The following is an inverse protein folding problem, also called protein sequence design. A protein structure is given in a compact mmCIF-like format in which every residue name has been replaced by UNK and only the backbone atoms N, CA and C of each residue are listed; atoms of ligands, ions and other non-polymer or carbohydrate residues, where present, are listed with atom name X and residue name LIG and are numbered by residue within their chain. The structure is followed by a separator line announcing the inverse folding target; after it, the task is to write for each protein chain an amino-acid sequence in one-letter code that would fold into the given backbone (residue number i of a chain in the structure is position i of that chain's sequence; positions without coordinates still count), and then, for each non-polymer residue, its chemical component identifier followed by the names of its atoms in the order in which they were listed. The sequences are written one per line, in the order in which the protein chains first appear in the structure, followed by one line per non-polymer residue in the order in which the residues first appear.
data_IF_419500790374
#
_entry.id   IF_419500790374
#
_cell.length_a   1.000
_cell.length_b   1.000
_cell.length_c   1.000
_cell.angle_alpha   90.00
_cell.angle_beta   90.00
_cell.angle_gamma   90.00
#
_symmetry.space_group_name_H-M   'P 1'
#
loop_
_entity.id
_entity.type
_entity.pdbx_description
1 polymer ?
#
# COMPACT_ATOMS: atom_id res chain seq x y z
N UNK A 1 -35.67 11.42 -18.49
CA UNK A 1 -35.20 11.49 -19.94
C UNK A 1 -33.81 12.00 -19.86
N UNK A 2 -32.36 11.86 -20.32
CA UNK A 2 -31.47 11.65 -19.76
C UNK A 2 -30.60 13.11 -21.52
N UNK A 3 -30.51 14.02 -20.64
CA UNK A 3 -29.53 15.18 -21.49
C UNK A 3 -28.13 15.08 -22.24
N UNK A 4 -28.65 14.94 -23.63
CA UNK A 4 -27.45 14.57 -24.17
C UNK A 4 -25.98 15.19 -24.29
N UNK A 5 -25.20 13.89 -24.75
CA UNK A 5 -23.48 13.91 -24.88
C UNK A 5 -22.88 14.88 -25.25
N UNK A 6 -23.63 16.18 -26.13
CA UNK A 6 -22.89 17.08 -26.95
C UNK A 6 -22.24 18.56 -26.34
N UNK A 7 -22.59 18.69 -25.25
CA UNK A 7 -22.45 20.36 -24.91
C UNK A 7 -20.98 20.13 -24.03
N UNK A 8 -20.80 19.08 -23.20
CA UNK A 8 -19.39 18.58 -22.84
C UNK A 8 -18.30 18.87 -23.92
N UNK A 9 -18.14 18.46 -24.76
CA UNK A 9 -17.25 18.19 -26.03
C UNK A 9 -16.19 19.90 -26.09
N UNK A 10 -17.02 20.76 -26.44
CA UNK A 10 -17.16 21.90 -26.62
C UNK A 10 -16.07 22.63 -25.71
N UNK A 11 -16.38 22.78 -24.28
CA UNK A 11 -15.49 23.09 -23.38
C UNK A 11 -14.22 22.54 -23.59
N UNK A 12 -14.12 21.13 -23.36
CA UNK A 12 -12.46 20.23 -23.22
C UNK A 12 -11.90 20.85 -25.10
N UNK A 13 -12.51 21.30 -25.96
CA UNK A 13 -11.27 21.61 -26.96
C UNK A 13 -11.02 22.80 -27.15
N UNK A 14 -11.89 24.15 -26.36
CA UNK A 14 -10.93 25.47 -25.94
C UNK A 14 -10.38 25.31 -25.14
N UNK A 15 -10.35 24.52 -23.75
CA UNK A 15 -9.20 24.39 -22.89
C UNK A 15 -8.27 23.74 -23.14
N UNK A 16 -8.32 22.59 -24.16
CA UNK A 16 -6.68 22.53 -24.69
C UNK A 16 -6.02 23.16 -25.36
N UNK A 17 -6.91 24.34 -26.26
CA UNK A 17 -6.12 25.04 -27.57
C UNK A 17 -4.72 25.81 -26.31
N UNK A 18 -5.50 26.87 -25.23
CA UNK A 18 -4.69 27.45 -24.79
C UNK A 18 -3.16 27.23 -23.79
N UNK A 19 -2.65 25.55 -23.98
CA UNK A 19 -2.03 24.95 -23.50
C UNK A 19 -1.15 24.30 -24.15
N UNK A 20 -1.83 23.63 -25.49
CA UNK A 20 -1.13 22.59 -26.58
C UNK A 20 -0.57 22.63 -28.23
N UNK A 21 0.30 22.50 -28.06
CA UNK A 21 -0.08 22.76 -30.14
C UNK A 21 -0.44 21.35 -30.54
N UNK A 22 -1.05 22.11 -31.50
CA UNK A 22 -1.36 20.60 -32.65
C UNK A 22 -0.71 20.54 -33.71
N UNK A 23 -0.25 19.05 -34.10
CA UNK A 23 -0.24 18.14 -35.29
C UNK A 23 -0.74 17.08 -35.97
N UNK A 24 -1.29 17.88 -36.55
CA UNK A 24 -2.52 16.60 -37.10
C UNK A 24 -1.36 15.94 -38.48
N UNK A 25 -1.25 14.65 -37.91
CA UNK A 25 -0.87 13.39 -38.72
C UNK A 25 -2.24 12.67 -39.13
N UNK A 26 -2.13 11.42 -40.21
CA UNK A 26 -4.05 10.96 -40.58
C UNK A 26 -3.66 10.20 -39.40
N UNK A 27 -3.22 9.53 -38.71
CA UNK A 27 -3.60 8.76 -37.59
C UNK A 27 -3.33 8.95 -36.27
N UNK A 28 -3.89 9.05 -35.23
CA UNK A 28 -3.76 9.31 -33.94
C UNK A 28 -3.56 10.82 -33.05
N UNK A 29 -3.94 10.82 -32.10
CA UNK A 29 -3.66 12.32 -31.30
C UNK A 29 -2.59 12.15 -30.40
N UNK A 30 -1.67 12.77 -30.01
CA UNK A 30 -1.02 12.40 -29.29
C UNK A 30 -0.98 13.70 -28.60
N UNK A 31 -0.38 13.84 -26.89
CA UNK A 31 -0.51 15.11 -25.98
C UNK A 31 0.75 15.80 -25.73
N UNK A 32 1.38 16.70 -26.14
CA UNK A 32 2.81 17.07 -25.41
C UNK A 32 2.67 18.27 -24.76
N UNK A 33 3.13 18.55 -23.53
CA UNK A 33 3.02 19.77 -22.74
C UNK A 33 4.03 20.36 -23.27
N UNK A 34 3.50 22.05 -23.63
CA UNK A 34 4.40 23.40 -24.10
C UNK A 34 5.64 23.58 -23.29
N UNK A 35 6.62 23.60 -23.19
CA UNK A 35 7.96 24.13 -22.69
C UNK A 35 8.93 23.79 -23.55
N UNK A 36 9.06 24.63 -24.59
CA UNK A 36 10.35 25.21 -25.39
C UNK A 36 11.38 24.57 -26.06
N UNK A 37 10.97 23.67 -27.23
CA UNK A 37 12.30 23.30 -28.08
C UNK A 37 11.99 24.66 -29.19
N UNK A 38 13.23 25.14 -29.09
CA UNK A 38 13.32 25.88 -30.51
C UNK A 38 13.80 25.43 -31.55
N UNK A 39 13.45 24.94 -32.66
CA UNK A 39 13.88 24.55 -34.09
C UNK A 39 14.79 25.26 -35.15
N UNK A 40 15.72 24.95 -35.67
CA UNK A 40 16.29 25.62 -36.40
C UNK A 40 17.59 24.95 -36.76
N UNK A 41 17.82 24.26 -38.34
CA UNK A 41 19.55 23.94 -38.82
C UNK A 41 19.57 25.52 -40.00
N UNK A 42 20.58 26.42 -39.80
CA UNK A 42 21.25 26.74 -40.24
C UNK A 42 23.06 27.36 -39.54
N UNK A 43 23.78 27.08 -40.51
CA UNK A 43 24.73 27.20 -40.06
C UNK A 43 25.18 28.74 -39.37
N UNK A 44 26.72 28.23 -39.03
CA UNK A 44 27.62 29.12 -38.98
C UNK A 44 27.16 30.79 -37.85
N UNK A 45 27.31 30.93 -36.75
CA UNK A 45 27.95 31.37 -36.11
C UNK A 45 28.48 31.28 -34.62
N UNK A 46 29.64 31.19 -33.99
CA UNK A 46 30.26 30.94 -32.50
C UNK A 46 30.64 32.26 -31.83
N UNK A 47 29.82 32.37 -30.66
CA UNK A 47 29.74 33.47 -30.29
C UNK A 47 28.65 33.85 -29.79
N UNK A 48 28.87 33.81 -28.30
CA UNK A 48 28.01 34.73 -26.83
C UNK A 48 26.94 34.04 -27.07
N UNK A 49 26.60 33.25 -26.16
CA UNK A 49 25.43 33.38 -24.89
C UNK A 49 26.40 32.71 -23.26
N UNK A 50 27.36 33.30 -22.77
CA UNK A 50 27.70 32.78 -21.20
C UNK A 50 26.68 33.31 -20.51
N UNK A 51 25.87 32.42 -19.83
CA UNK A 51 25.59 32.58 -18.50
C UNK A 51 25.99 31.73 -17.34
N UNK A 52 26.52 32.34 -16.45
CA UNK A 52 26.91 31.04 -15.29
C UNK A 52 26.06 29.90 -14.91
N UNK A 53 26.29 29.26 -14.81
CA UNK A 53 25.58 27.87 -13.90
C UNK A 53 24.96 26.58 -14.36
N UNK A 54 25.98 25.57 -14.76
CA UNK A 54 25.57 24.47 -15.09
C UNK A 54 27.08 23.74 -15.35
N UNK A 55 27.66 23.17 -14.31
CA UNK A 55 29.06 22.37 -14.15
C UNK A 55 28.72 20.93 -14.54
N UNK A 56 27.72 20.37 -15.14
CA UNK A 56 27.49 18.95 -15.38
C UNK A 56 27.62 19.01 -17.27
N UNK A 57 27.49 20.02 -17.80
CA UNK A 57 27.81 19.70 -19.30
C UNK A 57 29.67 19.44 -19.73
N UNK A 58 30.23 20.00 -18.84
CA UNK A 58 32.09 19.92 -19.07
C UNK A 58 32.42 18.19 -18.87
N UNK A 59 31.34 17.67 -18.88
CA UNK A 59 32.64 15.82 -18.65
C UNK A 59 31.76 15.30 -19.57
N UNK A 60 30.86 15.61 -20.40
CA UNK A 60 30.21 14.65 -21.58
C UNK A 60 31.01 14.62 -22.58
N UNK A 61 31.13 16.63 -22.52
CA UNK A 61 32.09 16.65 -24.15
C UNK A 61 33.42 16.29 -24.20
N UNK A 62 34.21 16.81 -23.15
CA UNK A 62 35.94 15.62 -22.92
C UNK A 62 35.69 14.04 -23.52
N UNK A 63 34.30 13.24 -23.08
CA UNK A 63 34.49 11.67 -23.44
C UNK A 63 34.46 11.36 -25.27
N UNK A 64 33.55 12.18 -25.81
CA UNK A 64 33.22 12.30 -27.05
C UNK A 64 34.70 12.20 -28.09
N UNK A 65 35.68 12.56 -27.47
CA UNK A 65 36.57 13.53 -28.06
C UNK A 65 37.84 12.32 -28.17
N UNK A 66 37.92 11.52 -27.03
CA UNK A 66 39.25 11.20 -26.55
C UNK A 66 38.77 9.28 -26.61
N UNK A 67 37.74 8.90 -27.26
CA UNK A 67 37.35 7.97 -28.02
C UNK A 67 37.55 7.70 -29.44
N UNK A 68 38.28 8.70 -29.90
CA UNK A 68 38.53 8.71 -31.36
C UNK A 68 39.76 8.17 -31.51
N UNK A 69 40.97 7.70 -30.26
CA UNK A 69 42.41 7.39 -30.65
C UNK A 69 42.32 6.40 -29.87
N UNK A 70 42.50 5.23 -30.02
CA UNK A 70 42.62 3.93 -29.07
C UNK A 70 42.77 2.45 -29.82
N UNK A 71 43.57 2.13 -30.58
CA UNK A 71 42.94 0.98 -31.38
C UNK A 71 41.92 -0.07 -30.23
N UNK A 72 41.55 -0.87 -30.96
CA UNK A 72 41.00 -2.07 -30.99
C UNK A 72 41.70 -3.19 -30.38
N UNK A 73 42.00 -3.54 -29.08
CA UNK A 73 42.38 -4.62 -28.31
C UNK A 73 42.13 -4.78 -26.81
N UNK A 74 42.10 -3.71 -26.43
CA UNK A 74 42.14 -3.69 -24.34
C UNK A 74 40.77 -3.30 -24.07
N UNK A 75 39.56 -2.91 -24.27
CA UNK A 75 38.42 -2.57 -23.83
C UNK A 75 37.14 -3.41 -23.64
N UNK A 76 37.82 -4.86 -23.80
CA UNK A 76 37.06 -5.57 -23.38
C UNK A 76 37.03 -5.93 -21.78
N UNK A 77 37.85 -5.54 -21.38
CA UNK A 77 37.22 -5.86 -19.55
C UNK A 77 37.27 -4.82 -18.91
N UNK A 78 36.77 -3.76 -19.05
CA UNK A 78 36.12 -2.25 -18.12
C UNK A 78 34.94 -2.13 -18.87
N UNK A 79 34.41 -2.97 -19.64
CA UNK A 79 32.55 -2.62 -19.48
C UNK A 79 31.57 -3.32 -18.59
N UNK A 80 32.63 -4.57 -18.20
CA UNK A 80 31.58 -5.43 -17.23
C UNK A 80 31.65 -4.38 -15.73
N UNK A 81 32.84 -3.75 -15.17
CA UNK A 81 32.95 -3.13 -14.46
C UNK A 81 31.56 -2.09 -13.64
N UNK A 82 31.87 -1.00 -14.94
CA UNK A 82 31.10 0.40 -14.85
C UNK A 82 29.15 -0.01 -14.64
N UNK A 83 29.12 -1.47 -14.96
CA UNK A 83 27.54 -1.74 -14.74
C UNK A 83 27.03 -1.81 -13.61
N UNK A 84 27.72 -2.44 -12.82
CA UNK A 84 27.39 -2.21 -11.12
C UNK A 84 27.07 -1.07 -10.50
N UNK A 85 27.93 -0.03 -10.41
CA UNK A 85 27.94 1.16 -9.86
C UNK A 85 26.46 2.10 -9.99
N UNK A 86 25.63 1.89 -10.75
CA UNK A 86 24.06 2.61 -10.52
C UNK A 86 23.51 1.46 -10.43
N UNK A 87 23.30 0.71 -9.44
CA UNK A 87 22.23 -0.02 -8.74
C UNK A 87 21.68 1.43 -7.99
N UNK A 88 20.78 1.42 -8.01
CA UNK A 88 19.68 1.60 -6.81
C UNK A 88 19.53 0.94 -5.94
N UNK A 89 20.18 0.93 -5.26
CA UNK A 89 20.54 -0.12 -3.79
C UNK A 89 19.11 0.07 -3.13
N UNK A 90 18.25 -0.07 -3.48
CA UNK A 90 17.11 -0.74 -2.89
C UNK A 90 17.09 -1.86 -1.79
N UNK A 91 17.58 -1.61 -0.50
CA UNK A 91 18.21 -2.49 0.11
C UNK A 91 16.85 -3.10 0.76
N UNK A 92 16.97 -4.61 0.09
CA UNK A 92 16.69 -5.52 0.14
C UNK A 92 16.21 -5.76 1.81
N UNK A 93 14.73 -5.41 2.10
CA UNK A 93 14.20 -5.63 3.31
C UNK A 93 14.69 -6.87 4.18
N UNK A 94 15.38 -6.94 5.53
CA UNK A 94 15.57 -8.24 6.00
C UNK A 94 14.39 -8.76 6.11
N UNK A 95 14.12 -9.85 5.63
CA UNK A 95 12.89 -10.71 5.98
C UNK A 95 13.32 -11.62 6.96
N UNK A 96 12.91 -11.28 8.07
CA UNK A 96 12.92 -12.09 9.55
C UNK A 96 11.73 -13.02 9.25
N UNK A 97 12.05 -14.33 9.75
CA UNK A 97 11.00 -15.14 9.88
C UNK A 97 10.31 -14.99 11.33
N UNK A 98 8.79 -15.70 11.41
CA UNK A 98 7.78 -15.05 12.74
C UNK A 98 8.02 -16.21 13.33
N UNK A 99 8.74 -16.09 14.68
CA UNK A 99 8.81 -17.25 15.78
C UNK A 99 7.74 -17.33 16.62
N UNK A 100 6.62 -18.52 15.59
CA UNK A 100 5.48 -18.81 15.98
C UNK A 100 5.89 -19.71 17.57
N UNK A 101 4.43 -18.84 18.15
CA UNK A 101 4.29 -19.14 19.88
C UNK A 101 3.33 -18.94 20.38
N UNK A 102 2.77 -18.78 21.95
CA UNK A 102 1.99 -18.62 22.45
C UNK A 102 1.66 -16.48 22.16
N UNK A 103 3.25 -16.33 22.22
CA UNK A 103 2.96 -14.83 21.93
C UNK A 103 4.24 -14.58 21.16
N UNK A 104 4.06 -13.98 20.28
CA UNK A 104 4.78 -13.04 19.29
C UNK A 104 4.77 -12.06 19.45
N UNK A 105 6.28 -11.35 19.69
CA UNK A 105 6.81 -10.05 20.11
C UNK A 105 6.94 -9.39 18.05
N UNK A 106 6.22 -8.56 18.02
CA UNK A 106 5.99 -7.43 16.82
C UNK A 106 7.08 -6.40 16.87
N UNK A 107 7.81 -6.07 15.46
CA UNK A 107 8.16 -4.27 15.38
C UNK A 107 7.76 -3.97 15.22
N UNK A 108 8.33 -2.12 15.81
CA UNK A 108 7.56 -0.97 15.58
C UNK A 108 7.92 -1.01 13.68
N UNK A 109 7.48 -0.74 13.04
CA UNK A 109 7.47 -0.54 11.61
C UNK A 109 8.21 0.81 11.32
N UNK A 110 9.11 1.23 10.57
CA UNK A 110 10.06 2.06 10.06
C UNK A 110 8.61 3.44 9.59
N UNK A 111 8.85 4.27 9.79
CA UNK A 111 7.32 5.24 9.75
C UNK A 111 8.31 5.75 8.27
N UNK A 112 8.96 5.69 7.88
CA UNK A 112 10.01 5.73 6.31
C UNK A 112 9.46 4.94 5.26
N UNK A 113 9.16 3.40 5.60
CA UNK A 113 9.04 2.47 4.95
C UNK A 113 8.03 2.42 4.00
N UNK A 114 8.75 1.94 2.67
CA UNK A 114 7.01 1.77 1.49
C UNK A 114 7.16 3.04 0.54
N UNK A 115 5.73 2.93 0.08
CA UNK A 115 5.68 3.97 -0.90
C UNK A 115 5.28 5.06 -0.27
N UNK A 116 4.81 6.32 -1.06
CA UNK A 116 4.17 8.03 -0.59
C UNK A 116 2.78 7.19 -0.69
N UNK A 117 2.13 7.93 0.21
CA UNK A 117 0.95 8.09 0.60
C UNK A 117 -0.14 7.72 -1.00
N UNK A 118 0.19 9.00 -1.61
CA UNK A 118 -0.17 9.19 -3.27
C UNK A 118 -0.01 7.87 -3.74
N UNK A 119 1.39 7.52 -4.12
CA UNK A 119 1.60 6.35 -4.81
C UNK A 119 1.28 5.44 -4.49
N UNK A 120 0.56 4.44 -2.80
CA UNK A 120 0.14 3.68 -2.66
C UNK A 120 -1.07 3.71 -2.85
N UNK A 121 -2.10 4.95 -2.72
CA UNK A 121 -3.51 5.20 -3.03
C UNK A 121 -3.01 4.46 -4.88
N UNK A 122 -2.51 5.35 -5.71
CA UNK A 122 -2.54 4.78 -7.07
C UNK A 122 -2.42 3.26 -6.83
N UNK A 123 -1.62 2.51 -6.09
CA UNK A 123 -1.32 1.09 -6.60
C UNK A 123 -2.22 0.08 -5.83
N UNK A 124 -3.55 0.49 -4.65
CA UNK A 124 -4.48 -0.09 -4.00
C UNK A 124 -5.46 -0.53 -4.97
N UNK A 125 -5.28 -1.86 -5.00
CA UNK A 125 -6.46 -2.68 -5.94
C UNK A 125 -6.57 -4.35 -4.68
N UNK A 126 -7.69 -4.47 -4.91
CA UNK A 126 -8.23 -6.29 -4.62
C UNK A 126 -7.70 -7.36 -4.87
N UNK A 127 -7.08 -8.08 -4.21
CA UNK A 127 -6.67 -9.41 -4.82
C UNK A 127 -7.32 -10.65 -4.66
N UNK A 128 -7.39 -11.62 -4.93
CA UNK A 128 -7.45 -13.01 -4.45
C UNK A 128 -6.52 -13.86 -4.97
N UNK A 129 -5.65 -13.54 -5.61
CA UNK A 129 -4.51 -14.47 -5.78
C UNK A 129 -3.02 -14.12 -4.99
N UNK A 130 -2.85 -15.12 -4.16
CA UNK A 130 -1.99 -14.98 -2.35
C UNK A 130 -0.87 -15.90 -2.81
N UNK A 131 0.42 -15.85 -2.79
CA UNK A 131 1.20 -16.80 -2.17
C UNK A 131 0.96 -17.43 -0.76
N UNK A 132 1.58 -18.84 -0.77
CA UNK A 132 1.42 -19.57 0.63
C UNK A 132 2.37 -19.10 1.57
N UNK A 133 3.20 -18.34 0.83
CA UNK A 133 4.37 -18.19 1.83
C UNK A 133 4.23 -17.11 2.89
N UNK A 134 4.54 -17.59 3.98
CA UNK A 134 4.04 -16.63 5.12
C UNK A 134 5.09 -15.50 4.94
N UNK A 135 4.62 -14.40 5.61
CA UNK A 135 4.64 -13.17 6.10
C UNK A 135 6.02 -13.09 6.67
N UNK A 136 7.03 -12.07 6.83
CA UNK A 136 8.11 -11.70 7.39
C UNK A 136 7.60 -10.40 8.41
N UNK A 137 8.44 -10.97 9.88
CA UNK A 137 7.72 -10.42 11.34
C UNK A 137 7.40 -9.11 10.36
N UNK A 138 8.81 -8.45 9.92
CA UNK A 138 8.01 -7.24 9.47
C UNK A 138 7.02 -6.86 8.56
N UNK A 139 6.63 -7.62 7.73
CA UNK A 139 5.52 -7.31 6.79
C UNK A 139 4.11 -7.66 8.07
N UNK A 140 4.18 -8.40 8.74
CA UNK A 140 2.79 -8.94 9.86
C UNK A 140 3.15 -8.00 10.88
N UNK A 141 4.28 -7.51 11.46
CA UNK A 141 4.14 -6.58 12.19
C UNK A 141 3.72 -4.85 11.92
N UNK A 142 4.04 -4.52 10.56
CA UNK A 142 3.84 -3.50 9.60
C UNK A 142 2.08 -3.37 9.19
N UNK A 143 1.68 -4.62 8.99
CA UNK A 143 0.11 -4.68 8.99
C UNK A 143 -0.38 -4.58 10.47
N UNK A 144 -0.22 -5.64 11.10
CA UNK A 144 -1.13 -5.22 12.45
C UNK A 144 -0.80 -3.53 12.89
N UNK A 145 -0.15 -3.28 12.77
CA UNK A 145 0.27 -1.61 13.01
C UNK A 145 -0.38 -0.71 12.59
N UNK A 146 -0.59 -1.08 10.87
CA UNK A 146 -1.40 -0.45 10.20
C UNK A 146 -3.54 -0.24 10.68
N UNK A 147 -3.51 -1.76 11.14
CA UNK A 147 -4.58 -1.94 11.21
C UNK A 147 -5.16 -0.95 12.00
N UNK A 148 -4.19 -1.72 13.57
CA UNK A 148 -4.41 -0.57 14.84
C UNK A 148 -3.70 -0.72 15.90
N UNK A 149 -2.16 -0.17 15.60
CA UNK A 149 -1.29 -0.12 16.11
C UNK A 149 -1.26 1.56 16.71
N UNK A 150 -0.45 1.94 18.23
CA UNK A 150 -0.64 3.01 18.59
C UNK A 150 0.52 3.91 17.51
N UNK A 151 0.05 5.25 17.60
CA UNK A 151 1.10 6.13 17.04
C UNK A 151 1.19 7.65 17.81
N UNK A 152 0.45 7.63 18.53
CA UNK A 152 0.86 8.93 19.75
C UNK A 152 0.77 8.27 21.30
N UNK A 153 1.50 9.02 21.74
CA UNK A 153 1.45 9.18 23.10
C UNK A 153 0.82 9.04 24.35
N UNK A 154 -0.45 9.29 23.45
CA UNK A 154 -1.48 9.13 24.68
C UNK A 154 -2.18 8.26 24.23
N UNK A 155 -2.28 7.15 23.43
CA UNK A 155 -2.24 5.87 23.24
C UNK A 155 -3.45 5.51 22.38
N UNK A 156 -3.75 6.68 21.74
CA UNK A 156 -4.46 6.36 20.27
C UNK A 156 -4.06 5.59 19.25
N UNK A 157 -4.99 5.37 18.47
CA UNK A 157 -4.51 4.37 17.09
C UNK A 157 -4.36 4.50 16.19
N UNK A 158 -3.54 4.13 14.90
CA UNK A 158 -3.29 4.57 13.36
C UNK A 158 -4.82 4.82 13.01
N UNK A 159 -6.00 4.02 13.51
CA UNK A 159 -7.38 3.77 12.66
C UNK A 159 -7.78 4.98 13.62
N UNK A 160 -9.18 5.72 12.74
CA UNK A 160 -9.90 6.35 13.43
C UNK A 160 -11.10 5.72 14.68
N UNK A 161 -11.88 6.31 15.58
CA UNK A 161 -12.65 5.08 15.92
C UNK A 161 -13.68 6.63 17.04
N UNK A 162 -14.99 6.13 16.36
CA UNK A 162 -16.02 7.13 17.40
C UNK A 162 -16.16 7.26 18.76
N UNK A 163 -15.28 8.74 18.96
CA UNK A 163 -14.79 9.04 20.39
C UNK A 163 -13.85 8.42 21.05
N UNK A 164 -13.04 8.20 20.17
CA UNK A 164 -12.26 7.34 20.52
C UNK A 164 -12.29 6.09 21.54
N UNK A 165 -13.28 5.58 21.34
CA UNK A 165 -13.61 4.53 22.21
C UNK A 165 -13.03 2.98 21.76
N UNK A 166 -12.71 2.66 20.64
CA UNK A 166 -11.69 2.10 20.00
C UNK A 166 -12.54 0.26 20.19
N UNK A 167 -13.99 0.04 19.57
CA UNK A 167 -14.48 -1.04 20.08
C UNK A 167 -13.94 -2.29 19.28
N UNK A 168 -13.09 -1.76 18.16
CA UNK A 168 -12.38 -2.80 17.37
C UNK A 168 -11.77 -3.75 17.86
N UNK A 169 -11.75 -5.45 18.11
CA UNK A 169 -10.55 -6.24 18.43
C UNK A 169 -10.06 -6.81 17.00
N UNK A 170 -8.96 -6.53 16.87
CA UNK A 170 -8.31 -7.39 15.72
C UNK A 170 -7.42 -8.48 16.19
N UNK A 171 -8.26 -9.66 15.38
CA UNK A 171 -7.68 -11.32 15.06
C UNK A 171 -7.08 -11.83 14.33
N UNK A 172 -5.75 -12.20 14.49
CA UNK A 172 -5.00 -12.61 13.54
C UNK A 172 -4.95 -14.29 12.72
N UNK A 173 -5.23 -14.77 12.38
CA UNK A 173 -5.50 -16.13 11.43
C UNK A 173 -4.30 -16.43 10.99
N UNK A 174 -3.49 -17.44 11.53
CA UNK A 174 -2.49 -17.86 10.61
C UNK A 174 -2.60 -19.26 10.57
N UNK A 175 -1.47 -20.08 10.02
CA UNK A 175 -2.11 -21.41 10.12
C UNK A 175 -1.29 -22.31 11.29
N UNK A 176 -0.79 -21.58 12.37
CA UNK A 176 -0.34 -21.87 13.72
C UNK A 176 -1.51 -21.91 14.79
N UNK A 177 -2.43 -20.56 14.46
CA UNK A 177 -3.18 -20.66 15.26
C UNK A 177 -4.51 -19.05 15.21
N UNK A 178 -4.94 -18.94 16.06
CA UNK A 178 -5.40 -17.72 15.73
C UNK A 178 -5.00 -16.89 17.08
N UNK A 179 -4.78 -15.24 16.96
CA UNK A 179 -4.00 -14.39 17.66
C UNK A 179 -5.35 -13.17 17.66
N UNK A 180 -5.04 -12.38 19.07
CA UNK A 180 -5.50 -11.43 19.31
C UNK A 180 -4.12 -10.30 19.35
N UNK A 181 -4.74 -9.28 18.45
CA UNK A 181 -3.47 -8.29 18.63
C UNK A 181 -3.41 -7.46 19.89
N UNK A 182 -2.85 -7.26 20.41
CA UNK A 182 -2.62 -6.00 22.12
C UNK A 182 -1.50 -5.21 21.09
N UNK A 183 -2.32 -3.98 21.00
CA UNK A 183 -1.73 -2.81 20.11
C UNK A 183 -0.60 -2.19 21.33
N UNK A 184 -1.18 -1.90 22.85
CA UNK A 184 -0.34 -1.77 23.62
C UNK A 184 1.04 -2.24 24.08
N UNK A 185 0.56 -3.38 24.16
CA UNK A 185 2.07 -3.97 24.74
C UNK A 185 2.85 -4.73 22.69
N UNK A 186 2.15 -4.13 21.47
CA UNK A 186 2.65 -4.60 20.65
C UNK A 186 3.01 -6.00 20.24
N UNK A 187 2.32 -6.94 20.56
CA UNK A 187 1.98 -8.44 20.23
C UNK A 187 0.77 -9.06 19.90
N UNK A 188 1.18 -9.98 19.18
CA UNK A 188 -0.09 -10.97 19.12
C UNK A 188 0.03 -12.13 20.16
N UNK A 189 -1.23 -12.26 20.66
CA UNK A 189 -1.24 -13.31 21.61
C UNK A 189 -2.46 -14.50 21.35
N UNK A 190 -1.60 -15.68 21.74
CA UNK A 190 -2.87 -16.67 20.86
C UNK A 190 -3.45 -17.35 21.86
N UNK A 191 -4.96 -17.43 21.30
CA UNK A 191 -6.12 -17.74 21.87
C UNK A 191 -6.68 -18.73 21.55
N UNK A 192 -6.45 -19.05 20.27
CA UNK A 192 -6.68 -20.68 19.74
C UNK A 192 -5.71 -21.19 18.89
N UNK A 193 -5.28 -22.77 19.20
CA UNK A 193 -3.83 -23.00 17.99
C UNK A 193 -4.92 -23.39 17.27
N UNK A 194 -4.34 -24.27 16.40
CA UNK A 194 -4.40 -24.36 14.87
C UNK A 194 -5.55 -23.96 13.81
N UNK A 195 -4.85 -24.37 12.55
CA UNK A 195 -5.89 -23.89 11.11
C UNK A 195 -7.10 -23.58 11.62
N UNK A 196 -7.78 -21.96 11.30
CA UNK A 196 -8.80 -21.85 11.58
C UNK A 196 -9.32 -20.90 10.32
N UNK A 197 -8.61 -21.01 9.70
CA UNK A 197 -8.17 -19.83 8.59
C UNK A 197 -9.80 -19.82 7.25
N UNK A 198 -10.68 -20.99 7.47
CA UNK A 198 -11.30 -21.39 6.69
C UNK A 198 -12.88 -20.73 7.19
N UNK A 199 -12.89 -20.74 8.37
CA UNK A 199 -13.74 -19.51 8.91
C UNK A 199 -14.22 -18.10 8.43
N UNK A 200 -13.05 -17.65 8.06
CA UNK A 200 -12.57 -16.17 8.07
C UNK A 200 -12.98 -15.63 6.65
N UNK A 201 -13.36 -16.62 5.86
CA UNK A 201 -14.28 -16.66 4.60
C UNK A 201 -15.67 -17.18 3.74
N UNK A 202 -16.01 -17.37 3.07
CA UNK A 202 -16.91 -17.83 2.09
C UNK A 202 -16.73 -18.63 0.92
N UNK A 203 -15.17 -18.11 0.63
CA UNK A 203 -13.90 -18.52 -0.67
C UNK A 203 -13.21 -19.33 -0.63
N UNK A 204 -12.43 -20.08 -1.39
CA UNK A 204 -11.47 -20.92 -0.88
C UNK A 204 -10.38 -20.05 -1.56
N UNK A 205 -10.31 -19.30 -1.75
CA UNK A 205 -8.60 -18.36 -2.05
C UNK A 205 -8.25 -17.49 -0.74
N UNK A 206 -8.93 -17.47 0.68
CA UNK A 206 -8.93 -16.91 1.43
C UNK A 206 -7.90 -18.35 2.67
N UNK A 207 -8.14 -19.26 2.47
CA UNK A 207 -8.45 -20.40 3.24
C UNK A 207 -6.27 -21.02 3.43
N UNK A 208 -6.13 -20.17 1.90
CA UNK A 208 -4.94 -21.07 2.28
C UNK A 208 -3.67 -19.62 2.21
N UNK A 209 -4.08 -18.93 2.35
CA UNK A 209 -3.57 -17.39 2.10
C UNK A 209 -3.04 -17.03 3.49
N UNK A 210 -1.44 -16.31 3.54
CA UNK A 210 -0.54 -16.48 5.32
C UNK A 210 -1.25 -15.56 6.06
N UNK A 211 -2.43 -15.15 5.94
CA UNK A 211 -2.42 -13.96 7.02
C UNK A 211 -4.06 -13.63 6.56
N UNK A 212 -5.48 -13.89 7.54
CA UNK A 212 -6.48 -13.40 7.24
C UNK A 212 -7.01 -12.64 9.10
N UNK A 213 -7.05 -10.99 8.60
CA UNK A 213 -7.86 -10.52 9.76
C UNK A 213 -8.80 -10.69 10.11
N UNK A 214 -9.39 -10.60 11.27
CA UNK A 214 -11.12 -10.37 11.17
C UNK A 214 -10.97 -9.47 12.26
N UNK A 215 -12.02 -8.43 12.45
CA UNK A 215 -12.49 -7.17 12.69
C UNK A 215 -13.49 -7.58 13.46
N UNK A 216 -13.76 -7.42 14.81
CA UNK A 216 -14.46 -8.20 16.19
C UNK A 216 -14.78 -6.58 16.77
N UNK A 217 -16.57 -6.35 17.20
CA UNK A 217 -16.85 -5.26 17.29
C UNK A 217 -17.52 -5.75 18.43
N UNK A 218 -16.86 -4.63 19.77
CA UNK A 218 -17.16 -5.30 21.09
C UNK A 218 -18.30 -4.11 21.69
N UNK A 219 -19.69 -4.29 21.62
CA UNK A 219 -20.37 -3.14 21.55
C UNK A 219 -20.68 -2.37 23.35
N UNK A 220 -19.84 -3.31 24.31
CA UNK A 220 -20.15 -2.83 25.21
C UNK A 220 -19.32 -1.56 25.69
N UNK A 221 -18.20 -1.17 24.84
CA UNK A 221 -17.74 -0.16 24.61
C UNK A 221 -18.61 1.34 24.89
N UNK A 222 -19.66 0.76 24.10
CA UNK A 222 -20.45 1.89 24.18
C UNK A 222 -21.79 2.28 25.15
N UNK A 223 -21.79 0.80 26.26
CA UNK A 223 -23.05 0.66 27.20
C UNK A 223 -23.70 2.00 27.68
N UNK A 224 -23.10 3.20 27.83
CA UNK A 224 -22.97 4.35 28.81
C UNK A 224 -23.62 4.90 27.59
N UNK A 225 -23.59 5.09 26.40
CA UNK A 225 -23.89 5.70 25.91
C UNK A 225 -25.26 5.83 25.52
N UNK A 226 -26.19 4.74 26.03
CA UNK A 226 -27.55 4.78 25.76
C UNK A 226 -28.22 5.13 24.02
N UNK A 227 -27.51 4.17 23.37
CA UNK A 227 -27.28 4.95 21.51
C UNK A 227 -28.23 3.15 21.14
N UNK A 228 -29.08 3.30 20.40
CA UNK A 228 -29.88 2.31 19.33
C UNK A 228 -28.55 1.25 18.90
N UNK A 229 -28.75 -0.23 18.68
CA UNK A 229 -28.01 -1.06 18.69
C UNK A 229 -27.45 -0.60 17.32
N UNK A 230 -28.29 -0.29 16.26
CA UNK A 230 -27.80 -0.17 15.36
C UNK A 230 -27.44 1.23 14.84
N UNK A 231 -27.15 1.85 15.45
CA UNK A 231 -26.45 3.21 15.46
C UNK A 231 -24.67 2.82 16.22
N UNK A 232 -24.71 1.88 17.12
CA UNK A 232 -23.64 1.19 17.78
C UNK A 232 -22.56 0.72 16.62
N UNK A 233 -23.77 -0.28 16.27
CA UNK A 233 -23.34 -0.79 14.81
C UNK A 233 -22.47 -0.12 13.50
N UNK A 234 -23.75 0.81 13.36
CA UNK A 234 -23.10 2.06 12.19
C UNK A 234 -21.74 2.63 12.49
N UNK A 235 -21.04 2.73 13.76
CA UNK A 235 -20.37 3.22 14.10
C UNK A 235 -18.69 2.19 14.08
N UNK A 236 -19.47 1.18 14.70
CA UNK A 236 -18.24 0.01 14.27
C UNK A 236 -17.80 -0.26 13.22
N UNK A 237 -18.99 -0.28 12.41
CA UNK A 237 -18.83 -0.39 10.78
C UNK A 237 -17.75 0.69 10.37
N UNK A 238 -18.33 1.54 10.05
CA UNK A 238 -17.43 3.05 9.99
C UNK A 238 -15.92 2.77 10.53
N UNK A 239 -15.39 2.46 12.00
CA UNK A 239 -14.23 2.00 12.55
C UNK A 239 -13.41 0.91 11.30
N UNK A 240 -13.93 0.03 11.60
CA UNK A 240 -13.34 -1.44 10.87
C UNK A 240 -13.48 -0.81 9.34
N UNK A 241 -14.01 0.21 8.77
CA UNK A 241 -13.78 0.64 7.31
C UNK A 241 -12.32 1.24 7.34
N UNK A 242 -11.91 1.50 8.37
CA UNK A 242 -10.72 2.37 8.70
C UNK A 242 -9.24 1.61 8.79
N UNK A 243 -9.83 0.75 9.93
CA UNK A 243 -8.86 -0.05 10.31
C UNK A 243 -8.32 -1.14 8.99
N UNK A 244 -9.55 -1.18 7.59
CA UNK A 244 -9.13 -2.71 6.72
C UNK A 244 -8.54 -1.13 5.39
N UNK A 245 -8.90 -0.37 5.54
CA UNK A 245 -8.19 0.46 4.38
C UNK A 245 -6.63 1.37 5.10
N UNK A 246 -6.45 1.10 6.30
CA UNK A 246 -4.98 1.47 6.50
C UNK A 246 -4.26 -0.30 6.42
N UNK A 247 -4.77 -0.74 6.50
CA UNK A 247 -4.31 -2.37 6.27
C UNK A 247 -4.09 -2.51 4.08
N UNK A 248 -5.21 -2.12 3.76
CA UNK A 248 -5.27 -2.02 2.54
C UNK A 248 -3.93 -1.13 1.62
N UNK A 249 -3.74 -0.02 2.01
CA UNK A 249 -2.86 1.22 1.73
C UNK A 249 -1.37 0.61 2.23
N UNK A 250 -1.03 0.14 3.41
CA UNK A 250 -0.17 -0.54 3.93
C UNK A 250 0.40 -1.46 3.01
N UNK A 251 -0.57 -2.62 2.68
CA UNK A 251 -0.22 -3.55 1.80
C UNK A 251 0.46 -2.97 0.44
N UNK A 252 -0.28 -2.48 -0.30
CA UNK A 252 -0.15 -1.61 -1.70
C UNK A 252 1.35 -1.10 -1.70
N UNK A 253 1.15 -0.26 -0.72
CA UNK A 253 2.93 0.80 -0.31
C UNK A 253 4.24 0.06 0.13
N UNK A 254 3.95 -1.40 0.42
CA UNK A 254 4.66 -2.59 0.84
C UNK A 254 4.76 -3.58 -0.18
N UNK A 255 4.28 -3.71 -1.60
CA UNK A 255 4.10 -4.36 -1.78
C UNK A 255 3.88 -6.02 -1.60
N UNK A 256 2.84 -6.30 -0.50
CA UNK A 256 1.71 -6.84 -0.77
C UNK A 256 0.00 -6.80 -1.03
N UNK A 257 -0.20 -8.00 -1.00
CA UNK A 257 -1.51 -7.44 -2.23
C UNK A 257 -2.53 -7.73 -0.36
N UNK A 258 -4.09 -7.17 -0.39
CA UNK A 258 -4.73 -7.57 0.26
C UNK A 258 -6.14 -7.38 -0.19
N UNK A 259 -7.30 -7.92 0.58
CA UNK A 259 -8.98 -7.75 0.20
C UNK A 259 -9.77 -7.99 1.63
N UNK A 260 -10.35 -6.73 1.39
CA UNK A 260 -11.46 -6.45 2.40
C UNK A 260 -12.48 -7.22 2.16
N UNK A 261 -13.63 -7.81 2.73
CA UNK A 261 -14.48 -8.96 2.84
C UNK A 261 -15.56 -8.75 3.92
N UNK A 262 -16.90 -8.63 3.26
CA UNK A 262 -18.05 -8.83 4.27
C UNK A 262 -18.60 -10.18 4.27
N UNK A 263 -17.75 -11.06 3.69
CA UNK A 263 -18.45 -12.67 3.76
C UNK A 263 -17.35 -13.34 4.28
N UNK A 264 -17.92 -14.04 5.43
CA UNK A 264 -17.19 -15.19 6.85
C UNK A 264 -18.23 -15.67 7.15
N UNK A 265 -17.89 -16.82 8.22
CA UNK A 265 -18.44 -17.51 8.87
C UNK A 265 -18.77 -16.90 10.13
N UNK A 266 -19.74 -15.99 10.31
CA UNK A 266 -20.04 -14.98 11.82
C UNK A 266 -20.17 -15.60 12.92
N UNK A 267 -21.70 -16.53 12.76
CA UNK A 267 -21.67 -17.37 13.90
C UNK A 267 -20.37 -18.69 14.64
N UNK A 268 -19.92 -18.93 13.64
CA UNK A 268 -18.78 -20.08 13.67
C UNK A 268 -17.81 -18.98 14.27
N UNK A 269 -17.65 -18.00 13.95
CA UNK A 269 -16.26 -16.98 14.57
C UNK A 269 -16.64 -16.55 16.07
N UNK A 270 -17.74 -16.40 16.06
CA UNK A 270 -18.16 -15.44 17.24
C UNK A 270 -18.04 -17.29 18.41
N UNK A 271 -18.51 -18.21 17.88
CA UNK A 271 -18.53 -19.47 19.01
C UNK A 271 -17.33 -20.10 19.23
N UNK A 272 -16.42 -19.71 18.38
CA UNK A 272 -14.73 -20.25 18.23
C UNK A 272 -14.64 -19.40 18.98
N UNK A 273 -14.37 -18.21 19.02
CA UNK A 273 -14.14 -17.09 20.36
C UNK A 273 -14.32 -17.19 21.43
N UNK A 274 -15.75 -17.84 22.06
CA UNK A 274 -16.35 -18.01 23.03
C UNK A 274 -17.00 -16.44 22.90
N UNK A 275 -17.40 -15.72 22.33
CA UNK A 275 -17.77 -14.37 22.34
C UNK A 275 -19.37 -14.44 22.23
N UNK A 276 -20.36 -13.38 22.61
CA UNK A 276 -21.85 -13.54 23.50
C UNK A 276 -22.05 -12.16 21.84
N UNK A 277 -22.94 -13.41 21.09
CA UNK A 277 -23.42 -12.36 20.03
C UNK A 277 -24.46 -11.11 20.19
N UNK A 278 -24.32 -10.95 21.30
CA UNK A 278 -25.76 -10.16 21.91
C UNK A 278 -24.74 -8.85 22.16
N UNK A 279 -23.40 -8.86 22.55
CA UNK A 279 -22.52 -7.68 23.05
C UNK A 279 -21.51 -7.58 21.91
N UNK A 280 -21.23 -9.04 21.23
CA UNK A 280 -20.02 -8.71 19.95
C UNK A 280 -20.58 -9.15 18.62
N UNK A 281 -19.95 -8.83 17.67
CA UNK A 281 -20.59 -9.21 15.76
C UNK A 281 -19.05 -8.97 15.21
N UNK A 282 -19.23 -9.61 14.71
CA UNK A 282 -17.51 -9.69 13.19
C UNK A 282 -18.07 -8.96 12.16
N UNK A 283 -17.48 -7.75 12.06
CA UNK A 283 -17.63 -6.78 11.24
C UNK A 283 -17.41 -6.52 9.82
N UNK A 284 -15.87 -7.15 9.66
CA UNK A 284 -14.80 -7.46 8.40
C UNK A 284 -14.13 -8.28 8.53
N UNK A 285 -13.61 -8.94 7.91
CA UNK A 285 -12.62 -10.17 7.26
C UNK A 285 -11.59 -9.38 6.28
N UNK A 286 -10.31 -9.61 6.01
CA UNK A 286 -9.64 -9.29 5.11
C UNK A 286 -7.74 -10.41 5.03
N UNK A 287 -8.17 -10.85 3.80
CA UNK A 287 -6.84 -11.22 3.49
C UNK A 287 -5.61 -10.49 2.85
N UNK A 288 -4.86 -11.25 3.81
CA UNK A 288 -3.44 -10.23 3.31
C UNK A 288 -2.41 -11.22 3.04
N UNK A 289 -1.56 -11.01 1.85
CA UNK A 289 -0.44 -12.18 1.31
C UNK A 289 0.35 -11.29 0.45
N UNK A 290 1.15 -11.91 -0.32
CA UNK A 290 1.80 -11.50 -1.98
C UNK A 290 1.30 -11.89 -3.03
#
# INVERSE_FOLDING_TARGET
MAPSSTETRVGFESWCKDRYYFLKTKKTTEYFPSQTFISGTAGRNIGKFFRPGYRKFRILVIFVKTVKIMKTSSLMMCALVALTACGTGVKQSVRTPVEMGERIELKTPDPKMGLTINEALAARSSSRDFSPEMLSLEELSGVLWAAAGVNREDGHLTAPSAMALYPIRVYAFLPEGVYRYDSKANVLNRVIEGDRRELTAMQDFAYTAPLNLVYVADYSVYADRNQPVDRIRFWCAADAGGYTENVNLYAAGNGLKAITRGSFKEEALLELLGLDPAQYGVILAQTVGR
#
